data_IF_546399803970
#
_entry.id   IF_546399803970
#
_cell.length_a   1.000
_cell.length_b   1.000
_cell.length_c   1.000
_cell.angle_alpha   90.00
_cell.angle_beta   90.00
_cell.angle_gamma   90.00
#
_symmetry.space_group_name_H-M   'P 1'
#
loop_
_entity.id
_entity.type
_entity.pdbx_description
1 polymer ?
#
# COMPACT_ATOMS: atom_id res chain seq x y z
N UNK A 1 11.03 18.59 -4.33
CA UNK A 1 12.28 19.20 -5.06
C UNK A 1 11.83 20.07 -6.35
N UNK A 2 10.72 19.38 -7.21
CA UNK A 2 9.97 20.49 -8.16
C UNK A 2 9.05 21.64 -7.48
N UNK A 3 8.05 21.03 -6.10
CA UNK A 3 7.71 21.82 -5.64
C UNK A 3 7.96 22.77 -4.69
N UNK A 4 9.37 22.83 -4.38
CA UNK A 4 9.63 23.83 -3.47
C UNK A 4 10.95 24.46 -4.15
N UNK A 5 10.73 24.53 -5.84
CA UNK A 5 11.90 25.20 -6.22
C UNK A 5 10.61 26.08 -7.46
N UNK A 6 9.66 25.86 -7.57
CA UNK A 6 8.40 26.75 -8.42
C UNK A 6 7.42 27.40 -7.41
N UNK A 7 7.57 26.86 -6.27
CA UNK A 7 6.37 27.25 -5.15
C UNK A 7 5.27 26.83 -5.31
N UNK A 8 4.35 26.16 -4.17
CA UNK A 8 2.97 25.47 -4.20
C UNK A 8 1.79 25.72 -5.47
N UNK A 9 1.52 27.45 -5.30
CA UNK A 9 0.40 27.83 -6.16
C UNK A 9 1.22 27.09 -7.55
N UNK A 10 2.51 28.01 -7.94
CA UNK A 10 2.62 27.68 -9.34
C UNK A 10 2.93 25.68 -9.62
N UNK A 11 3.25 25.22 -8.66
CA UNK A 11 3.42 23.70 -8.84
C UNK A 11 2.12 23.04 -8.64
N UNK A 12 0.86 23.66 -8.17
CA UNK A 12 -0.51 22.93 -8.17
C UNK A 12 -1.07 23.34 -9.38
N UNK A 13 -1.12 24.87 -10.10
CA UNK A 13 -1.68 24.71 -11.68
C UNK A 13 -0.83 24.60 -12.78
N UNK A 14 0.51 24.03 -12.75
CA UNK A 14 1.15 23.49 -13.97
C UNK A 14 2.29 22.65 -13.67
N UNK A 15 3.10 22.99 -12.85
CA UNK A 15 4.63 22.65 -12.44
C UNK A 15 4.24 20.94 -11.94
N UNK A 16 3.25 20.61 -10.99
CA UNK A 16 3.15 18.90 -11.32
C UNK A 16 3.55 18.02 -12.92
N UNK A 17 3.53 18.62 -13.93
CA UNK A 17 3.61 18.83 -15.09
C UNK A 17 5.15 17.70 -15.27
N UNK A 18 5.98 18.85 -14.45
CA UNK A 18 7.53 18.48 -15.25
C UNK A 18 7.76 17.41 -14.55
N UNK A 19 7.46 16.41 -13.78
CA UNK A 19 8.22 15.70 -13.26
C UNK A 19 8.08 14.23 -14.33
N UNK A 20 6.91 14.95 -14.75
CA UNK A 20 5.78 13.64 -15.92
C UNK A 20 6.88 13.83 -17.15
N UNK A 21 6.71 15.08 -17.55
CA UNK A 21 7.93 15.27 -18.70
C UNK A 21 10.02 14.77 -18.30
N UNK A 22 9.82 14.95 -17.14
CA UNK A 22 11.11 14.15 -17.10
C UNK A 22 11.11 12.59 -17.37
N UNK A 23 9.96 11.88 -16.87
CA UNK A 23 9.71 10.46 -16.86
C UNK A 23 9.78 10.18 -18.41
N UNK A 24 9.44 11.21 -19.67
CA UNK A 24 9.72 10.96 -20.82
C UNK A 24 11.10 10.80 -21.44
N UNK A 25 12.01 10.94 -20.98
CA UNK A 25 13.72 10.55 -21.48
C UNK A 25 13.75 9.36 -20.64
N UNK A 26 13.32 8.97 -19.59
CA UNK A 26 13.45 7.60 -18.55
C UNK A 26 12.96 6.33 -19.59
N UNK A 27 11.79 6.86 -20.29
CA UNK A 27 10.90 6.14 -21.15
C UNK A 27 11.29 5.86 -22.24
N UNK A 28 11.96 7.07 -23.01
CA UNK A 28 13.27 6.85 -24.35
C UNK A 28 14.41 5.80 -23.73
N UNK A 29 14.89 6.64 -22.64
CA UNK A 29 16.09 5.31 -22.60
C UNK A 29 15.43 3.77 -22.43
N UNK A 30 14.34 3.56 -21.66
CA UNK A 30 13.64 2.09 -21.72
C UNK A 30 13.25 1.77 -22.66
N UNK A 31 12.80 2.39 -23.68
CA UNK A 31 12.30 2.26 -24.91
C UNK A 31 13.38 1.52 -25.95
N UNK A 32 14.64 2.31 -26.02
CA UNK A 32 16.00 1.74 -26.49
C UNK A 32 16.87 1.02 -25.97
N UNK A 33 16.58 0.94 -24.90
CA UNK A 33 17.31 -0.34 -23.83
C UNK A 33 16.37 -2.04 -25.02
N UNK A 34 14.88 -1.39 -24.47
CA UNK A 34 13.91 -3.15 -25.25
C UNK A 34 14.58 -2.78 -26.65
N UNK A 35 14.62 -2.15 -27.47
CA UNK A 35 14.87 -2.37 -28.86
C UNK A 35 16.63 -2.68 -29.34
N UNK A 36 17.25 -2.80 -28.28
CA UNK A 36 18.64 -3.05 -28.15
C UNK A 36 18.71 -4.56 -27.64
N UNK A 37 17.90 -5.07 -26.90
CA UNK A 37 17.50 -6.24 -26.13
C UNK A 37 16.76 -7.35 -27.41
N UNK A 38 17.70 -8.86 -27.82
CA UNK A 38 17.75 -9.64 -28.15
C UNK A 38 16.05 -10.32 -27.57
N UNK A 39 15.44 -11.31 -27.78
CA UNK A 39 14.93 -12.35 -27.50
C UNK A 39 15.60 -13.00 -26.75
N UNK A 40 14.53 -13.69 -25.30
CA UNK A 40 15.72 -14.83 -24.98
C UNK A 40 15.67 -15.94 -25.75
N UNK A 41 16.35 -16.91 -25.74
CA UNK A 41 16.88 -17.73 -26.59
C UNK A 41 16.08 -19.16 -26.29
N UNK A 42 15.37 -19.13 -25.12
CA UNK A 42 14.02 -20.06 -25.09
C UNK A 42 12.75 -19.20 -25.80
N UNK A 43 12.61 -17.89 -26.12
CA UNK A 43 11.40 -17.71 -26.88
C UNK A 43 11.76 -17.36 -28.19
N UNK A 44 12.97 -17.39 -28.76
CA UNK A 44 13.60 -17.48 -30.05
C UNK A 44 13.00 -18.85 -30.77
N UNK A 45 13.70 -19.65 -29.70
CA UNK A 45 13.40 -21.44 -30.03
C UNK A 45 11.45 -21.67 -30.15
N UNK A 46 11.04 -21.03 -29.21
CA UNK A 46 9.75 -21.15 -29.35
C UNK A 46 8.55 -20.80 -30.09
N UNK A 47 9.47 -19.67 -30.69
CA UNK A 47 8.94 -18.93 -31.89
C UNK A 47 9.27 -19.60 -32.99
N UNK A 48 10.73 -20.59 -33.53
CA UNK A 48 11.14 -21.17 -34.20
C UNK A 48 10.52 -22.37 -34.92
N UNK A 49 9.76 -23.06 -33.50
CA UNK A 49 8.86 -24.30 -33.35
C UNK A 49 7.42 -24.20 -33.36
N UNK A 50 6.84 -23.12 -34.25
CA UNK A 50 5.58 -22.55 -34.00
C UNK A 50 4.83 -22.79 -32.72
N UNK A 51 5.06 -22.47 -31.45
CA UNK A 51 4.68 -22.79 -30.08
C UNK A 51 4.10 -21.63 -30.14
N UNK A 52 4.28 -20.61 -30.70
CA UNK A 52 3.70 -19.20 -30.18
C UNK A 52 1.97 -19.33 -29.80
N UNK A 53 1.37 -18.79 -28.86
CA UNK A 53 -0.03 -18.63 -28.97
C UNK A 53 -0.59 -17.49 -30.03
N UNK A 54 -1.57 -17.76 -30.45
CA UNK A 54 -2.34 -16.89 -31.39
C UNK A 54 -2.81 -16.12 -30.07
N UNK A 55 -3.31 -16.33 -29.44
CA UNK A 55 -5.08 -16.17 -28.24
C UNK A 55 -4.12 -15.91 -27.38
N UNK A 56 -3.23 -15.40 -26.38
CA UNK A 56 -2.41 -15.81 -25.33
C UNK A 56 -3.69 -15.46 -23.71
N UNK A 57 -4.43 -14.63 -24.32
CA UNK A 57 -5.96 -13.79 -23.22
C UNK A 57 -6.81 -15.67 -23.29
N UNK A 58 -7.48 -16.08 -24.23
CA UNK A 58 -8.04 -17.16 -24.41
C UNK A 58 -7.60 -18.49 -24.26
N UNK A 59 -6.21 -18.58 -24.47
CA UNK A 59 -5.74 -19.88 -23.99
C UNK A 59 -5.38 -19.99 -22.43
N UNK A 60 -4.65 -18.53 -22.08
CA UNK A 60 -5.14 -18.62 -20.38
C UNK A 60 -6.07 -18.65 -19.63
N UNK A 61 -7.43 -17.97 -20.20
CA UNK A 61 -8.47 -18.50 -19.11
C UNK A 61 -9.51 -19.05 -19.75
N UNK A 62 -9.27 -18.81 -20.91
CA UNK A 62 -10.63 -20.36 -21.30
C UNK A 62 -10.53 -21.47 -21.24
N UNK A 63 -8.98 -22.51 -21.08
CA UNK A 63 -8.60 -23.67 -20.27
C UNK A 63 -8.53 -23.42 -18.67
N UNK A 64 -9.50 -24.20 -18.20
CA UNK A 64 -9.19 -24.22 -16.60
C UNK A 64 -7.87 -24.74 -15.85
N UNK A 65 -7.24 -25.79 -17.06
CA UNK A 65 -5.67 -26.14 -16.13
C UNK A 65 -4.47 -24.79 -16.16
N UNK A 66 -4.84 -24.07 -17.30
CA UNK A 66 -4.50 -22.84 -17.25
C UNK A 66 -4.63 -21.33 -16.52
N UNK A 67 -6.18 -21.44 -16.29
CA UNK A 67 -6.96 -20.48 -15.53
C UNK A 67 -6.26 -20.55 -14.20
N UNK A 68 -6.11 -21.62 -13.52
CA UNK A 68 -5.94 -22.42 -12.04
C UNK A 68 -4.38 -21.70 -12.06
N UNK A 69 -3.77 -22.23 -12.68
CA UNK A 69 -2.27 -21.31 -12.57
C UNK A 69 -2.06 -20.03 -12.60
N UNK A 70 -2.79 -19.31 -13.15
CA UNK A 70 -3.00 -17.66 -13.47
C UNK A 70 -3.29 -16.97 -12.32
N UNK A 71 -4.89 -17.74 -11.56
CA UNK A 71 -4.83 -16.97 -10.37
C UNK A 71 -4.52 -17.62 -9.19
N UNK A 72 -3.87 -18.77 -9.36
CA UNK A 72 -2.67 -19.11 -8.22
C UNK A 72 -1.71 -18.59 -8.27
N UNK A 73 -0.98 -18.07 -9.17
CA UNK A 73 0.07 -16.59 -9.59
C UNK A 73 -0.44 -16.16 -8.77
N UNK A 74 -1.12 -14.89 -9.28
CA UNK A 74 -2.26 -13.90 -9.18
C UNK A 74 -2.20 -13.72 -7.40
N UNK A 75 -3.05 -14.56 -6.83
CA UNK A 75 -3.26 -14.61 -5.26
C UNK A 75 -2.41 -15.21 -4.65
N UNK A 76 -1.19 -16.54 -4.71
CA UNK A 76 -0.59 -16.41 -4.30
C UNK A 76 0.77 -15.90 -4.60
N UNK A 77 1.60 -15.19 -5.49
CA UNK A 77 2.74 -14.54 -5.66
C UNK A 77 1.93 -12.87 -6.25
N UNK A 78 1.36 -12.01 -6.54
CA UNK A 78 1.37 -10.80 -7.15
C UNK A 78 0.16 -10.09 -5.48
N UNK A 79 -0.53 -10.58 -5.59
CA UNK A 79 -1.48 -10.17 -4.07
C UNK A 79 -0.91 -10.01 -3.26
N UNK A 80 0.36 -10.97 -2.75
CA UNK A 80 0.59 -10.77 -1.39
C UNK A 80 1.89 -9.58 -1.26
N UNK A 81 2.62 -9.58 -2.41
CA UNK A 81 3.61 -8.42 -2.77
C UNK A 81 3.28 -7.31 -3.08
N UNK A 82 1.86 -7.62 -3.71
CA UNK A 82 1.26 -6.11 -3.65
C UNK A 82 0.67 -5.49 -2.28
N UNK A 83 0.47 -5.97 -1.76
CA UNK A 83 -0.32 -5.91 -0.56
C UNK A 83 1.09 -5.25 0.67
N UNK A 84 2.33 -5.84 0.44
CA UNK A 84 3.90 -5.25 1.27
C UNK A 84 4.42 -4.10 0.56
N UNK A 85 4.07 -4.03 -0.71
CA UNK A 85 4.67 -2.92 -1.21
C UNK A 85 4.13 -1.84 -1.27
N UNK A 86 2.38 -1.40 -1.22
CA UNK A 86 1.54 -0.39 -1.33
C UNK A 86 1.55 -0.20 0.29
N UNK A 87 1.52 -1.20 1.29
CA UNK A 87 1.77 -0.39 2.68
C UNK A 87 3.17 0.24 2.86
N UNK A 88 4.26 -0.68 2.45
CA UNK A 88 5.26 -0.37 3.08
C UNK A 88 5.90 1.79 2.33
N UNK A 89 5.04 1.57 0.91
CA UNK A 89 5.43 3.27 0.36
C UNK A 89 4.23 4.30 1.08
N UNK A 90 2.79 3.74 0.42
CA UNK A 90 2.11 4.89 0.41
C UNK A 90 1.13 4.18 2.03
N UNK A 91 0.92 3.57 2.07
CA UNK A 91 0.02 3.45 3.50
C UNK A 91 1.27 4.01 4.43
N UNK A 92 2.52 3.86 4.37
CA UNK A 92 3.76 4.47 5.70
C UNK A 92 3.64 6.14 5.39
N UNK A 93 3.27 6.73 3.94
CA UNK A 93 3.28 8.12 3.95
C UNK A 93 2.12 8.57 4.34
N UNK A 94 0.91 8.06 3.84
CA UNK A 94 -0.65 8.55 4.20
C UNK A 94 -0.17 8.35 5.99
N UNK A 95 0.32 7.22 6.59
CA UNK A 95 0.41 7.50 8.15
C UNK A 95 1.58 8.78 9.15
N UNK A 96 2.14 8.96 8.23
CA UNK A 96 3.47 9.29 8.61
C UNK A 96 2.36 11.29 8.21
N UNK A 97 2.06 11.33 7.40
CA UNK A 97 1.14 12.57 6.93
C UNK A 97 -0.35 13.01 8.09
N UNK A 98 -1.18 12.20 7.74
CA UNK A 98 -2.38 11.98 8.43
C UNK A 98 -2.95 12.22 9.95
N UNK A 99 -1.81 11.10 9.85
CA UNK A 99 -1.84 10.63 11.61
C UNK A 99 -0.87 11.03 12.83
N UNK A 100 0.41 11.13 12.24
CA UNK A 100 1.24 11.24 13.06
C UNK A 100 1.41 13.06 12.88
N UNK A 101 1.16 13.84 11.61
CA UNK A 101 0.97 15.35 11.45
C UNK A 101 2.21 15.43 11.13
N UNK A 102 3.06 14.65 10.55
CA UNK A 102 4.73 14.85 10.09
C UNK A 102 4.22 15.80 9.35
N UNK A 103 5.15 16.96 8.55
CA UNK A 103 5.14 17.92 7.49
C UNK A 103 5.24 16.99 6.12
N UNK A 104 4.90 17.66 5.36
CA UNK A 104 4.73 16.90 4.02
C UNK A 104 6.11 16.81 3.63
N UNK A 105 6.90 17.50 3.35
CA UNK A 105 8.17 17.50 2.86
C UNK A 105 9.16 16.40 3.56
N UNK A 106 9.02 16.59 4.83
CA UNK A 106 9.79 15.78 5.53
C UNK A 106 9.49 14.02 5.40
N UNK A 107 8.08 13.94 5.64
CA UNK A 107 7.40 12.70 5.45
C UNK A 107 7.92 12.21 3.93
N UNK A 108 7.60 13.00 2.66
CA UNK A 108 8.10 12.18 1.41
C UNK A 108 9.53 12.09 1.09
N UNK A 109 10.63 12.95 1.91
CA UNK A 109 12.45 12.54 2.41
C UNK A 109 12.29 11.88 2.90
N UNK A 110 11.57 11.24 3.92
CA UNK A 110 11.57 9.93 4.70
C UNK A 110 11.31 8.66 3.45
N UNK A 111 10.61 8.94 2.59
CA UNK A 111 9.99 7.66 1.78
C UNK A 111 11.21 7.78 0.83
N UNK A 112 11.62 8.85 0.12
CA UNK A 112 12.81 8.88 -1.02
C UNK A 112 13.91 8.31 -0.52
N UNK A 113 14.49 8.52 0.96
CA UNK A 113 15.69 7.47 1.35
C UNK A 113 15.10 6.23 1.73
N UNK A 114 14.19 5.78 2.11
CA UNK A 114 13.45 4.27 2.23
C UNK A 114 13.89 3.45 0.83
N UNK A 115 13.04 4.58 0.03
CA UNK A 115 12.90 3.90 -1.67
C UNK A 115 14.77 4.04 -2.49
N UNK A 116 15.54 4.99 -1.89
CA UNK A 116 17.27 4.84 -2.24
C UNK A 116 17.93 3.44 -1.87
N UNK A 117 17.76 3.20 -0.23
CA UNK A 117 18.00 2.24 -0.13
C UNK A 117 17.40 1.11 -0.33
N UNK A 118 16.14 0.98 -0.73
CA UNK A 118 15.13 -0.32 -0.91
C UNK A 118 16.08 -0.60 -2.05
N UNK A 119 16.36 0.66 -2.94
CA UNK A 119 17.12 -0.37 -4.54
C UNK A 119 17.89 -1.22 -4.35
N UNK A 120 19.12 -0.96 -3.56
CA UNK A 120 20.55 -1.68 -3.70
C UNK A 120 19.95 -3.22 -2.98
N UNK A 121 18.75 -3.65 -2.44
CA UNK A 121 18.32 -4.87 -1.95
C UNK A 121 17.20 -5.37 -2.79
N UNK A 122 17.18 -5.00 -3.99
CA UNK A 122 16.09 -5.07 -5.65
C UNK A 122 17.35 -6.27 -6.45
N UNK A 123 19.03 -5.10 -6.36
CA UNK A 123 19.62 -6.21 -7.16
C UNK A 123 20.34 -6.96 -6.40
N UNK A 124 20.13 -6.95 -4.92
CA UNK A 124 20.67 -8.30 -4.17
C UNK A 124 19.58 -9.50 -3.75
N UNK A 125 17.85 -9.17 -3.67
CA UNK A 125 17.33 -10.23 -3.95
C UNK A 125 17.17 -10.90 -4.54
N UNK A 126 16.86 -9.74 -6.28
CA UNK A 126 17.08 -10.37 -7.39
C UNK A 126 17.78 -11.80 -7.92
N UNK A 127 19.22 -11.28 -7.65
CA UNK A 127 20.50 -12.27 -7.75
C UNK A 127 20.02 -13.37 -6.73
N UNK A 128 19.85 -13.47 -5.78
CA UNK A 128 19.47 -14.70 -5.12
C UNK A 128 18.21 -15.30 -5.58
N UNK A 129 17.66 -14.64 -5.85
CA UNK A 129 16.26 -15.36 -6.76
C UNK A 129 16.47 -16.38 -7.53
N UNK A 130 17.83 -16.05 -8.46
CA UNK A 130 17.72 -16.45 -9.51
C UNK A 130 18.27 -17.37 -9.09
N UNK A 131 19.10 -18.08 -7.94
CA UNK A 131 19.66 -18.73 -7.21
C UNK A 131 18.67 -19.88 -6.64
N UNK A 132 18.12 -19.73 -6.06
CA UNK A 132 17.34 -20.40 -5.01
C UNK A 132 15.85 -20.37 -5.47
N UNK A 133 15.52 -19.59 -6.45
CA UNK A 133 14.05 -19.86 -6.79
C UNK A 133 13.57 -18.16 -6.18
N UNK A 134 12.49 -17.90 -7.18
CA UNK A 134 11.63 -16.83 -6.86
C UNK A 134 10.15 -16.84 -5.87
N UNK A 135 9.97 -18.18 -5.88
CA UNK A 135 9.02 -18.93 -4.82
C UNK A 135 9.27 -18.48 -3.09
N UNK A 136 10.17 -19.10 -2.50
CA UNK A 136 10.96 -18.82 -1.27
C UNK A 136 10.77 -17.58 -1.32
N UNK A 137 12.05 -16.30 -1.48
CA UNK A 137 11.89 -15.44 -1.44
C UNK A 137 10.95 -14.53 -1.20
N UNK A 138 9.66 -14.59 -2.34
CA UNK A 138 8.47 -13.87 -1.98
C UNK A 138 7.63 -13.94 -0.79
N UNK A 139 7.55 -15.28 -0.49
CA UNK A 139 6.86 -16.05 0.43
C UNK A 139 8.06 -15.42 1.57
N UNK A 140 9.07 -15.95 1.38
CA UNK A 140 9.72 -14.83 2.71
C UNK A 140 10.02 -13.58 3.07
N UNK A 141 9.07 -12.70 2.04
CA UNK A 141 9.15 -11.03 2.02
C UNK A 141 8.00 -11.09 2.82
N UNK A 142 7.02 -11.99 2.25
CA UNK A 142 5.73 -11.43 2.85
C UNK A 142 5.43 -12.13 4.14
N UNK A 143 6.12 -13.39 4.73
CA UNK A 143 6.19 -13.21 5.93
C UNK A 143 7.15 -12.64 7.15
N UNK A 144 8.16 -12.44 6.62
CA UNK A 144 8.73 -11.11 7.47
C UNK A 144 7.89 -10.01 7.30
N UNK A 145 7.49 -9.25 6.58
CA UNK A 145 6.35 -8.27 6.25
C UNK A 145 5.32 -8.31 7.16
N UNK A 146 4.74 -9.44 7.24
CA UNK A 146 3.19 -9.96 8.35
C UNK A 146 4.03 -9.97 9.63
N UNK A 147 5.05 -9.90 10.16
CA UNK A 147 5.89 -10.23 11.54
C UNK A 147 6.53 -8.77 12.20
N UNK A 148 6.77 -8.08 10.77
CA UNK A 148 7.14 -6.55 11.47
C UNK A 148 6.71 -5.87 11.34
N UNK A 149 5.77 -5.58 10.31
CA UNK A 149 4.75 -4.29 9.90
C UNK A 149 3.96 -3.25 11.67
N UNK A 150 3.71 -4.62 12.20
CA UNK A 150 3.47 -4.38 13.73
C UNK A 150 4.37 -3.09 14.52
N UNK A 151 5.19 -3.91 14.66
CA UNK A 151 6.03 -3.07 15.74
C UNK A 151 6.74 -2.37 15.07
N UNK A 152 7.05 -2.24 13.30
CA UNK A 152 7.71 -1.20 12.73
C UNK A 152 6.36 0.10 12.79
N UNK A 153 5.78 0.08 13.24
CA UNK A 153 4.37 1.48 12.20
C UNK A 153 4.48 1.76 14.18
N UNK A 154 4.57 0.68 15.23
CA UNK A 154 4.45 1.12 16.39
C UNK A 154 5.74 2.34 17.27
N UNK A 155 6.90 1.45 16.42
CA UNK A 155 8.55 2.27 16.57
C UNK A 155 8.38 3.95 15.59
N UNK A 156 7.59 3.61 14.57
CA UNK A 156 7.47 4.95 14.12
C UNK A 156 6.89 5.87 14.57
N UNK A 157 5.42 5.44 15.26
CA UNK A 157 4.48 6.46 16.29
C UNK A 157 5.50 7.02 17.38
N UNK A 158 6.50 6.14 17.95
CA UNK A 158 7.40 6.73 19.26
C UNK A 158 8.55 7.50 18.73
N UNK A 159 8.56 7.51 17.78
CA UNK A 159 9.66 8.26 17.17
C UNK A 159 9.05 9.60 16.45
N UNK A 160 7.75 9.70 15.81
CA UNK A 160 7.63 10.95 14.88
C UNK A 160 6.77 11.51 15.77
N UNK A 161 5.49 10.87 17.07
CA UNK A 161 4.98 11.63 17.34
C UNK A 161 4.59 10.87 18.76
N UNK A 162 5.70 10.87 20.21
CA UNK A 162 6.02 10.34 21.66
C UNK A 162 4.42 10.87 22.29
N UNK A 163 3.99 12.35 21.88
CA UNK A 163 2.70 12.77 22.72
C UNK A 163 1.75 12.17 22.29
N UNK A 164 1.34 11.79 20.64
CA UNK A 164 0.43 10.76 20.74
C UNK A 164 0.02 9.78 21.00
N UNK A 165 1.48 8.88 21.38
CA UNK A 165 1.41 7.36 21.51
C UNK A 165 1.09 7.10 23.20
N UNK A 166 1.74 8.27 24.22
CA UNK A 166 1.78 8.53 25.53
C UNK A 166 -0.33 8.63 25.57
N UNK A 167 -0.72 9.52 24.57
CA UNK A 167 -2.52 10.05 24.81
C UNK A 167 -2.79 8.77 24.49
N UNK A 168 -2.53 7.61 23.22
CA UNK A 168 -3.16 6.44 22.86
C UNK A 168 -3.09 5.22 23.85
N UNK A 169 -1.93 5.16 24.72
CA UNK A 169 -1.72 4.67 26.03
C UNK A 169 -2.24 4.90 27.45
N UNK A 170 -2.63 6.16 27.21
CA UNK A 170 -3.16 6.71 29.02
C UNK A 170 -4.49 7.07 28.77
N UNK A 171 -5.15 7.36 27.63
CA UNK A 171 -6.52 7.77 27.18
C UNK A 171 -7.10 6.60 26.60
N UNK A 172 -8.46 6.08 27.48
CA UNK A 172 -9.21 4.77 26.83
C UNK A 172 -10.60 5.83 26.22
N UNK A 173 -10.51 6.29 25.01
CA UNK A 173 -11.87 6.42 24.40
C UNK A 173 -13.02 5.29 24.52
N UNK A 174 -14.16 5.23 24.47
CA UNK A 174 -15.23 4.06 24.91
C UNK A 174 -16.59 4.77 24.21
N UNK A 175 -16.90 4.28 23.51
CA UNK A 175 -18.35 4.48 22.72
C UNK A 175 -19.17 3.93 23.26
N UNK A 176 -20.14 3.81 24.47
CA UNK A 176 -21.25 3.41 24.51
C UNK A 176 -22.68 3.76 23.92
N UNK A 177 -23.25 2.81 23.21
CA UNK A 177 -24.22 2.47 22.48
C UNK A 177 -25.40 1.53 22.40
N UNK A 178 -26.12 1.60 21.87
CA UNK A 178 -26.80 0.44 22.04
C UNK A 178 -26.90 -0.50 20.73
N UNK A 179 -26.80 -1.61 20.78
CA UNK A 179 -26.46 -2.52 19.96
C UNK A 179 -26.96 -2.44 18.44
N UNK A 180 -28.00 -2.22 18.34
CA UNK A 180 -28.84 -1.75 17.10
C UNK A 180 -28.81 -0.95 16.70
N UNK A 181 -28.16 0.70 17.43
CA UNK A 181 -27.60 1.27 16.58
C UNK A 181 -26.19 1.62 15.88
N UNK A 182 -25.60 0.10 15.72
CA UNK A 182 -24.18 -0.03 15.59
C UNK A 182 -23.97 -1.26 14.97
N UNK A 183 -23.61 -0.09 13.38
CA UNK A 183 -23.34 -1.41 12.16
C UNK A 183 -21.83 -1.90 12.49
N UNK A 184 -22.20 -2.45 10.68
CA UNK A 184 -20.77 -2.50 10.30
C UNK A 184 -20.11 -1.60 10.03
N UNK A 185 -19.06 -1.02 9.92
CA UNK A 185 -17.61 -0.14 9.09
C UNK A 185 -17.30 -0.27 7.83
N UNK A 186 -17.29 -1.23 7.83
CA UNK A 186 -16.68 -1.99 6.83
C UNK A 186 -17.15 -0.97 5.51
N UNK A 187 -16.10 -0.59 4.98
CA UNK A 187 -16.03 0.94 4.05
C UNK A 187 -15.26 0.74 3.11
N UNK A 188 -14.75 -0.31 2.27
CA UNK A 188 -13.42 -0.23 1.30
C UNK A 188 -13.08 0.85 0.57
N UNK A 189 -14.55 1.32 -0.22
CA UNK A 189 -14.85 2.19 -1.33
C UNK A 189 -14.56 3.54 -0.57
N UNK A 190 -14.85 3.77 0.56
CA UNK A 190 -15.31 5.25 1.27
C UNK A 190 -16.67 5.63 0.76
N UNK A 191 -17.41 5.26 0.17
CA UNK A 191 -18.66 5.74 -0.16
C UNK A 191 -19.91 5.72 0.78
N UNK A 192 -20.03 4.65 1.44
CA UNK A 192 -20.90 4.42 2.15
C UNK A 192 -20.94 5.52 3.43
N UNK A 193 -22.41 6.41 3.24
CA UNK A 193 -22.58 7.33 4.08
C UNK A 193 -23.68 6.87 5.89
N UNK A 194 -22.93 6.75 6.72
CA UNK A 194 -23.03 6.28 7.74
C UNK A 194 -24.31 7.44 8.46
N UNK A 195 -25.28 6.61 9.01
CA UNK A 195 -26.81 7.31 9.50
C UNK A 195 -26.94 7.11 10.80
N UNK A 196 -26.86 6.29 11.41
CA UNK A 196 -26.47 6.08 12.90
C UNK A 196 -26.02 6.92 13.50
N UNK A 197 -26.04 7.74 14.82
CA UNK A 197 -25.45 8.17 15.38
C UNK A 197 -24.47 7.08 15.89
N UNK A 198 -24.34 6.22 16.81
CA UNK A 198 -23.00 5.34 16.28
C UNK A 198 -22.14 5.16 15.67
N UNK A 199 -22.55 4.94 14.11
CA UNK A 199 -21.76 4.51 13.42
C UNK A 199 -20.87 6.39 12.71
N UNK A 200 -21.48 7.09 13.13
CA UNK A 200 -21.22 8.06 12.90
C UNK A 200 -20.07 8.75 14.13
N UNK A 201 -20.41 8.51 14.88
CA UNK A 201 -19.52 8.62 16.16
C UNK A 201 -18.40 7.94 15.80
N UNK A 202 -18.15 6.39 15.98
CA UNK A 202 -17.37 5.77 15.40
C UNK A 202 -16.34 5.85 13.99
N UNK A 203 -17.35 6.41 12.95
CA UNK A 203 -16.55 6.70 11.32
C UNK A 203 -15.56 8.23 12.13
N UNK A 204 -16.04 9.37 12.90
CA UNK A 204 -15.07 10.19 13.12
C UNK A 204 -14.33 10.37 14.12
N UNK A 205 -14.17 9.25 14.90
CA UNK A 205 -13.06 9.06 15.91
C UNK A 205 -12.00 8.10 14.97
N UNK A 206 -12.26 7.14 14.11
CA UNK A 206 -11.40 6.48 13.11
C UNK A 206 -10.73 7.49 12.33
N UNK A 207 -11.84 8.47 11.45
CA UNK A 207 -10.85 9.53 10.79
C UNK A 207 -9.93 10.19 11.40
N UNK A 208 -10.16 10.59 13.01
CA UNK A 208 -9.58 11.50 13.63
C UNK A 208 -8.38 10.68 14.15
N UNK A 209 -8.23 9.54 14.07
CA UNK A 209 -7.25 8.57 14.18
C UNK A 209 -6.96 8.10 15.85
N UNK A 210 -8.40 8.36 16.24
CA UNK A 210 -8.30 7.89 17.81
C UNK A 210 -8.62 6.70 17.94
N UNK A 211 -7.89 6.14 18.94
CA UNK A 211 -8.16 4.81 19.07
C UNK A 211 -9.55 4.52 20.22
N UNK A 212 -10.24 4.03 20.14
CA UNK A 212 -11.44 3.27 21.02
C UNK A 212 -11.86 2.35 20.82
N UNK A 213 -12.84 2.12 21.99
CA UNK A 213 -13.86 1.19 22.27
C UNK A 213 -14.90 0.81 22.02
N UNK A 214 -15.35 -0.10 21.96
CA UNK A 214 -17.23 0.14 21.60
C UNK A 214 -17.55 -1.02 22.97
N UNK A 215 -18.45 -0.37 23.49
CA UNK A 215 -19.05 -0.67 24.88
C UNK A 215 -21.06 -0.92 24.64
N UNK A 216 -21.33 -2.32 24.84
CA UNK A 216 -22.57 -2.21 24.27
C UNK A 216 -23.85 -1.96 25.68
N UNK A 217 -24.35 -0.66 25.41
CA UNK A 217 -25.45 -1.41 26.66
C UNK A 217 -27.09 -1.17 26.19
N UNK A 218 -28.05 -2.07 26.53
CA UNK A 218 -29.37 -2.43 25.62
C UNK A 218 -29.85 -1.00 26.40
N UNK A 219 -29.46 -0.80 27.58
CA UNK A 219 -30.37 0.17 28.25
C UNK A 219 -30.40 1.85 27.43
N UNK A 220 -28.94 2.04 26.69
CA UNK A 220 -28.57 3.23 26.19
C UNK A 220 -29.73 3.98 25.50
N UNK A 221 -30.36 5.14 25.40
CA UNK A 221 -31.44 5.59 24.70
C UNK A 221 -30.51 6.76 23.67
N UNK A 222 -29.15 6.90 23.37
CA UNK A 222 -27.81 7.74 22.70
C UNK A 222 -26.90 6.67 22.20
N UNK A 223 -25.74 7.40 21.93
CA UNK A 223 -24.70 7.38 21.84
C UNK A 223 -23.38 7.94 22.90
N UNK A 224 -22.75 7.79 23.95
CA UNK A 224 -22.08 8.57 25.05
C UNK A 224 -20.44 8.21 24.13
N UNK A 225 -20.01 8.65 24.28
CA UNK A 225 -18.13 8.90 23.98
C UNK A 225 -17.97 9.14 25.13
N UNK A 226 -17.49 8.27 26.24
CA UNK A 226 -16.61 8.65 27.55
C UNK A 226 -15.06 8.09 27.32
N UNK A 227 -14.48 9.63 27.83
CA UNK A 227 -12.63 9.87 27.92
C UNK A 227 -11.87 9.33 29.16
#
# INVERSE_FOLDING_TARGET
FTRTAIGEKDFADWGWRIPFLVSVLLLAVSVWIRLRLNESPIFQKMKEEGKGSTAPLTEAFANWSNAKLVILALVGGVMGQGVVWYTGQFYALFFLQSILKVDGYTSNLLIAWSLLFGTIFFVVFGWLSDRIGRKPIILAGCLIAALTFFPIFKQITTLANPSLEKAIENVKVTVVSNPKECGDLFNPVGTRVFTTSCDRARAFLAQSSVKYGTQFDAAATGVTVKV
#
